data_IF_318467626699
#
_entry.id   IF_318467626699
#
_cell.length_a   1.000
_cell.length_b   1.000
_cell.length_c   1.000
_cell.angle_alpha   90.00
_cell.angle_beta   90.00
_cell.angle_gamma   90.00
#
_symmetry.space_group_name_H-M   'P 1'
#
loop_
_entity.id
_entity.type
_entity.pdbx_description
1 polymer ?
#
# COMPACT_ATOMS: atom_id res chain seq x y z
N UNK A 1 -7.64 -4.18 -16.38
CA UNK A 1 -7.64 -5.44 -14.95
C UNK A 1 -8.24 -4.79 -13.65
N UNK A 2 -8.80 -6.15 -13.99
CA UNK A 2 -9.88 -7.05 -13.02
C UNK A 2 -8.83 -6.71 -11.49
N UNK A 3 -9.02 -6.09 -10.85
CA UNK A 3 -8.48 -6.08 -9.58
C UNK A 3 -9.04 -7.45 -8.85
N UNK A 4 -8.64 -8.61 -8.91
CA UNK A 4 -9.13 -9.53 -8.69
C UNK A 4 -9.41 -9.51 -6.93
N UNK A 5 -10.39 -10.36 -6.33
CA UNK A 5 -10.61 -10.03 -4.76
C UNK A 5 -9.82 -10.77 -4.38
N UNK A 6 -8.81 -11.67 -4.98
CA UNK A 6 -7.58 -11.99 -3.97
C UNK A 6 -6.66 -11.36 -4.12
N UNK A 7 -6.38 -10.38 -2.72
CA UNK A 7 -5.73 -9.69 -2.33
C UNK A 7 -5.47 -10.10 -0.58
N UNK A 8 -4.50 -10.32 -0.06
CA UNK A 8 -4.08 -10.43 1.08
C UNK A 8 -3.36 -9.27 1.48
N UNK A 9 -4.07 -8.78 2.87
CA UNK A 9 -3.07 -7.62 3.36
C UNK A 9 -2.56 -8.27 4.41
N UNK A 10 -1.21 -7.63 4.75
CA UNK A 10 -0.06 -8.08 5.64
C UNK A 10 -0.42 -6.93 7.08
N UNK A 11 -0.70 -7.40 7.81
CA UNK A 11 -0.57 -6.03 9.33
C UNK A 11 -0.01 -6.46 10.35
N UNK A 12 0.19 -5.67 11.24
CA UNK A 12 1.07 -5.16 12.06
C UNK A 12 0.21 -6.04 13.64
N UNK A 13 0.78 -5.93 14.95
CA UNK A 13 0.18 -6.84 15.50
C UNK A 13 -0.82 -5.62 16.55
N UNK A 14 -1.14 -4.37 16.37
CA UNK A 14 -1.56 -3.07 16.93
C UNK A 14 -3.12 -3.61 16.44
N UNK A 15 -3.05 -3.45 14.74
CA UNK A 15 -4.37 -3.80 14.03
C UNK A 15 -4.73 -5.30 14.66
N UNK A 16 -4.27 -6.09 14.74
CA UNK A 16 -4.55 -7.47 14.72
C UNK A 16 -5.17 -7.68 16.11
N UNK A 17 -5.36 -7.04 17.08
CA UNK A 17 -4.93 -7.08 18.42
C UNK A 17 -6.29 -6.06 19.13
N UNK A 18 -6.41 -4.91 17.63
CA UNK A 18 -7.78 -4.00 18.39
C UNK A 18 -8.85 -4.84 18.28
N UNK A 19 -9.38 -4.04 19.46
CA UNK A 19 -10.58 -4.58 19.71
C UNK A 19 -11.89 -4.35 18.64
N UNK A 20 -11.94 -2.95 18.06
CA UNK A 20 -12.97 -2.49 16.73
C UNK A 20 -12.40 -3.32 15.91
N UNK A 21 -11.26 -3.22 15.01
CA UNK A 21 -10.68 -3.61 13.94
C UNK A 21 -10.14 -5.44 13.64
N UNK A 22 -9.88 -6.05 14.64
CA UNK A 22 -9.24 -7.50 14.92
C UNK A 22 -10.58 -8.45 15.08
N UNK A 23 -11.81 -8.12 14.89
CA UNK A 23 -13.13 -9.01 14.73
C UNK A 23 -12.92 -9.20 12.98
N UNK A 24 -13.08 -7.82 12.27
CA UNK A 24 -13.49 -7.33 10.99
C UNK A 24 -11.75 -7.93 10.31
N UNK A 25 -10.53 -7.99 10.49
CA UNK A 25 -9.23 -8.78 9.94
C UNK A 25 -9.54 -9.79 10.15
N UNK A 26 -9.92 -10.43 11.06
CA UNK A 26 -9.60 -11.91 11.13
C UNK A 26 -11.02 -12.92 10.11
N UNK A 27 -11.91 -11.88 10.10
CA UNK A 27 -12.90 -12.57 8.80
C UNK A 27 -12.24 -11.90 7.16
N UNK A 28 -11.66 -11.21 7.06
CA UNK A 28 -11.17 -11.13 5.85
C UNK A 28 -9.48 -10.75 5.38
N UNK A 29 -9.34 -12.71 5.44
CA UNK A 29 -7.97 -12.66 5.15
C UNK A 29 -6.58 -12.07 5.42
N UNK A 30 -6.57 -11.19 6.44
CA UNK A 30 -5.56 -10.52 7.08
C UNK A 30 -4.55 -11.66 7.64
N UNK A 31 -3.15 -11.30 7.47
CA UNK A 31 -1.58 -12.52 8.14
C UNK A 31 -1.67 -11.18 8.73
N UNK A 32 -1.37 -12.04 10.28
CA UNK A 32 -0.42 -11.44 11.16
C UNK A 32 1.10 -11.73 11.20
N UNK A 33 2.08 -10.74 11.13
CA UNK A 33 3.88 -12.00 11.26
C UNK A 33 4.02 -12.36 12.64
N UNK A 34 3.00 -12.49 13.67
CA UNK A 34 3.73 -12.85 15.12
C UNK A 34 3.30 -14.45 15.08
N UNK A 35 2.92 -15.23 13.96
CA UNK A 35 2.92 -16.49 13.71
C UNK A 35 4.31 -16.70 13.62
N UNK A 36 4.41 -18.28 14.18
CA UNK A 36 5.85 -18.71 13.82
C UNK A 36 6.20 -18.46 12.33
N UNK A 37 7.44 -18.43 11.85
CA UNK A 37 7.49 -17.49 10.29
C UNK A 37 7.55 -18.65 9.34
N UNK A 38 8.17 -20.12 9.94
CA UNK A 38 7.86 -21.24 8.75
C UNK A 38 6.45 -21.67 8.45
N UNK A 39 5.06 -21.42 9.63
CA UNK A 39 4.01 -21.52 9.06
C UNK A 39 3.22 -20.26 7.95
N UNK A 40 3.69 -19.11 8.79
CA UNK A 40 3.35 -18.00 8.44
C UNK A 40 4.10 -17.89 6.85
N UNK A 41 5.01 -18.49 6.26
CA UNK A 41 5.78 -18.57 5.07
C UNK A 41 4.67 -19.62 4.08
N UNK A 42 4.63 -20.72 4.97
CA UNK A 42 4.32 -21.88 4.02
C UNK A 42 2.46 -21.39 3.64
N UNK A 43 1.66 -20.70 4.29
CA UNK A 43 0.60 -20.22 4.16
C UNK A 43 0.53 -19.15 3.02
N UNK A 44 1.51 -18.72 2.99
CA UNK A 44 1.57 -17.77 2.06
C UNK A 44 2.03 -18.00 0.73
N UNK A 45 2.63 -18.66 0.59
CA UNK A 45 3.38 -19.59 -0.32
C UNK A 45 2.03 -20.51 -1.13
N UNK A 46 1.34 -20.68 -0.31
CA UNK A 46 -0.54 -21.64 -0.91
C UNK A 46 -1.22 -20.21 -1.77
N UNK A 47 -1.02 -19.44 -1.08
CA UNK A 47 -2.62 -18.09 -1.12
C UNK A 47 -1.47 -17.62 -2.60
N UNK A 48 -0.03 -17.63 -2.83
CA UNK A 48 0.32 -17.18 -3.66
C UNK A 48 0.18 -17.99 -5.02
N UNK A 49 -0.13 -19.40 -5.00
CA UNK A 49 0.04 -20.52 -5.40
C UNK A 49 -1.58 -20.33 -6.34
N UNK A 50 -2.44 -20.13 -5.25
CA UNK A 50 -4.17 -19.76 -5.59
C UNK A 50 -4.40 -18.35 -6.61
N UNK A 51 -3.06 -17.48 -6.33
CA UNK A 51 -3.24 -16.33 -7.39
C UNK A 51 -3.42 -15.35 -6.50
N UNK A 52 -3.14 -15.19 -5.62
CA UNK A 52 -3.50 -14.16 -4.31
C UNK A 52 -2.38 -13.52 -4.75
N UNK A 53 -2.47 -11.80 -4.87
CA UNK A 53 -1.60 -10.67 -4.27
C UNK A 53 -1.29 -10.57 -3.36
N UNK A 54 -0.28 -9.81 -2.29
CA UNK A 54 -0.15 -9.50 -1.03
C UNK A 54 -0.04 -7.97 -1.04
N UNK A 55 -0.18 -7.27 -0.22
CA UNK A 55 -0.53 -6.41 -0.30
C UNK A 55 0.25 -5.97 0.94
N UNK A 56 1.22 -4.82 1.15
CA UNK A 56 1.63 -4.60 2.34
C UNK A 56 2.19 -2.84 2.59
N UNK A 57 1.90 -2.15 3.89
CA UNK A 57 2.57 -1.18 3.78
C UNK A 57 4.13 -0.81 4.42
N UNK A 58 4.93 -0.71 3.84
CA UNK A 58 6.30 -1.03 4.40
C UNK A 58 7.05 -0.03 4.97
N UNK A 59 5.73 0.91 5.46
CA UNK A 59 6.27 2.10 6.73
C UNK A 59 5.71 2.05 8.03
N UNK A 60 5.11 0.36 8.07
CA UNK A 60 4.26 -0.10 8.76
C UNK A 60 3.66 0.77 10.18
N UNK A 61 3.68 1.71 9.92
CA UNK A 61 2.52 3.02 10.63
C UNK A 61 2.12 4.05 9.60
N UNK A 62 1.59 4.84 9.76
CA UNK A 62 0.78 6.02 9.48
C UNK A 62 1.85 6.70 9.74
N UNK A 63 1.92 8.02 9.00
CA UNK A 63 2.94 9.21 9.66
C UNK A 63 2.03 9.93 10.59
N UNK A 64 2.39 11.52 10.71
CA UNK A 64 2.13 12.44 11.44
C UNK A 64 1.63 13.79 10.44
N UNK A 65 2.59 14.03 9.88
CA UNK A 65 3.06 15.22 8.82
C UNK A 65 3.44 14.69 7.49
N UNK A 66 2.58 13.80 6.89
CA UNK A 66 2.29 13.30 5.58
C UNK A 66 3.73 12.88 4.93
N UNK A 67 4.71 12.72 5.75
CA UNK A 67 6.01 12.35 4.99
C UNK A 67 6.26 10.89 4.89
N UNK A 68 6.61 10.30 3.96
CA UNK A 68 7.23 9.23 3.78
C UNK A 68 8.08 8.83 4.59
N UNK A 69 8.01 7.47 5.31
CA UNK A 69 9.09 7.11 6.30
C UNK A 69 9.71 6.06 5.56
N UNK A 70 10.76 5.52 6.35
CA UNK A 70 11.13 4.51 6.28
C UNK A 70 10.69 3.46 6.00
N UNK A 71 11.42 2.83 5.01
CA UNK A 71 10.96 0.92 4.76
C UNK A 71 11.32 -0.16 5.61
N UNK A 72 10.10 -0.94 5.68
CA UNK A 72 10.55 -1.73 6.33
C UNK A 72 11.07 -3.03 5.40
N UNK A 73 12.57 -4.18 5.87
CA UNK A 73 13.03 -4.54 4.64
C UNK A 73 12.48 -6.18 4.90
N UNK A 74 11.43 -5.87 5.65
CA UNK A 74 10.55 -7.54 5.77
C UNK A 74 9.24 -7.46 4.28
N UNK A 75 9.12 -6.49 3.84
CA UNK A 75 8.19 -6.23 3.05
C UNK A 75 8.52 -6.87 1.19
N UNK A 76 10.04 -6.26 1.58
CA UNK A 76 10.89 -7.06 0.07
C UNK A 76 11.79 -8.20 0.52
N UNK A 77 12.05 -8.56 1.83
CA UNK A 77 12.18 -9.88 2.13
C UNK A 77 11.43 -10.78 1.21
N UNK A 78 9.64 -10.35 2.03
CA UNK A 78 8.86 -11.20 1.35
C UNK A 78 8.42 -11.52 0.10
N UNK A 79 8.33 -10.22 -0.65
CA UNK A 79 8.90 -10.64 -2.49
C UNK A 79 9.92 -11.34 -2.92
N UNK A 80 10.97 -11.42 -2.48
CA UNK A 80 12.26 -11.69 -2.44
C UNK A 80 11.83 -13.61 -2.37
N UNK A 81 11.07 -14.09 -1.08
CA UNK A 81 11.38 -15.42 -0.38
C UNK A 81 9.95 -15.95 -1.20
N UNK A 82 9.11 -15.16 -1.27
CA UNK A 82 8.09 -15.63 -2.29
C UNK A 82 8.04 -15.71 -3.77
N UNK A 83 9.61 -15.23 -4.67
CA UNK A 83 9.17 -15.07 -6.02
C UNK A 83 8.24 -13.90 -6.36
N UNK A 84 7.90 -12.86 -6.35
CA UNK A 84 7.04 -11.74 -6.40
C UNK A 84 7.78 -10.67 -6.79
N UNK A 85 6.92 -10.11 -8.05
CA UNK A 85 6.90 -8.38 -9.11
C UNK A 85 6.37 -7.72 -7.20
N UNK A 86 7.22 -6.50 -7.41
CA UNK A 86 6.66 -5.27 -6.57
C UNK A 86 5.81 -4.19 -7.74
N UNK A 87 4.92 -4.30 -7.25
CA UNK A 87 3.71 -3.14 -7.92
C UNK A 87 3.72 -2.10 -6.69
N UNK A 88 4.54 -1.25 -7.04
CA UNK A 88 4.47 0.32 -6.50
C UNK A 88 3.40 0.95 -6.04
N UNK A 89 2.26 1.17 -5.41
CA UNK A 89 1.39 2.48 -5.10
C UNK A 89 1.86 3.26 -3.72
N UNK A 90 1.50 4.54 -4.75
CA UNK A 90 1.38 5.95 -3.86
C UNK A 90 -0.03 6.52 -3.79
N UNK A 91 0.27 7.07 -2.27
CA UNK A 91 -0.78 7.48 -1.69
C UNK A 91 -1.09 8.64 -0.80
N UNK A 92 -1.84 9.80 -1.65
CA UNK A 92 -1.67 11.12 -1.31
C UNK A 92 -2.82 11.47 -0.26
N UNK A 93 -3.05 12.39 0.79
CA UNK A 93 -4.21 12.85 1.10
C UNK A 93 -5.02 12.03 2.05
N UNK A 94 -4.41 11.00 2.15
CA UNK A 94 -4.69 9.76 3.22
C UNK A 94 -4.75 10.33 4.79
N UNK A 95 -3.65 11.21 5.16
CA UNK A 95 -3.66 12.10 6.35
C UNK A 95 -3.95 12.95 7.01
N UNK A 96 -4.93 13.22 5.58
CA UNK A 96 -5.96 14.28 5.70
C UNK A 96 -7.26 14.43 6.27
N UNK A 97 -7.81 12.72 5.86
CA UNK A 97 -8.93 12.21 6.02
C UNK A 97 -8.96 11.58 7.03
N UNK A 98 -7.94 10.84 7.63
CA UNK A 98 -7.74 10.07 8.72
C UNK A 98 -6.16 10.38 9.54
N UNK A 99 -6.46 11.52 10.19
CA UNK A 99 -5.25 11.72 10.67
C UNK A 99 -4.61 10.35 11.87
N UNK A 100 -3.39 10.81 11.98
CA UNK A 100 -2.46 9.36 12.87
C UNK A 100 -2.94 10.00 14.31
N UNK A 101 -2.94 11.01 14.88
CA UNK A 101 -3.31 12.06 16.42
C UNK A 101 -5.04 12.11 16.39
N UNK A 102 -5.79 11.74 15.76
CA UNK A 102 -7.46 11.79 15.89
C UNK A 102 -8.04 10.49 14.82
N UNK A 103 -7.41 9.08 15.32
CA UNK A 103 -7.89 7.91 14.01
C UNK A 103 -9.35 7.53 14.14
N UNK A 104 -10.14 8.02 14.85
CA UNK A 104 -11.67 7.74 14.86
C UNK A 104 -12.12 9.43 14.00
N UNK A 105 -11.37 10.46 14.06
CA UNK A 105 -11.93 11.47 13.39
C UNK A 105 -11.84 11.30 11.56
N UNK A 106 -12.51 10.93 11.05
CA UNK A 106 -13.07 10.42 9.67
C UNK A 106 -13.07 12.33 9.13
N UNK A 107 -12.61 12.51 8.01
CA UNK A 107 -12.79 13.69 7.67
C UNK A 107 -12.90 13.99 6.33
N UNK A 108 -14.09 14.47 5.71
CA UNK A 108 -14.21 14.40 3.89
C UNK A 108 -13.11 15.13 3.65
N UNK A 109 -12.37 14.23 2.20
CA UNK A 109 -11.09 14.79 1.41
C UNK A 109 -10.94 13.92 0.33
N UNK A 110 -10.08 14.17 -0.24
CA UNK A 110 -9.70 13.20 -1.78
C UNK A 110 -8.37 12.73 -1.28
N UNK A 111 -8.48 11.30 -2.03
CA UNK A 111 -6.97 10.42 -1.92
C UNK A 111 -6.74 10.15 -3.21
N UNK A 112 -5.17 10.94 -3.51
CA UNK A 112 -4.88 11.22 -4.83
C UNK A 112 -3.75 9.81 -4.66
N UNK A 113 -3.68 8.56 -5.38
CA UNK A 113 -3.42 7.24 -6.17
C UNK A 113 -2.55 7.17 -7.18
N UNK A 114 -1.37 6.87 -7.35
CA UNK A 114 -0.39 6.98 -8.27
C UNK A 114 -0.11 5.37 -7.95
N UNK A 115 -0.13 4.86 -9.42
CA UNK A 115 0.49 3.19 -9.30
C UNK A 115 1.67 3.15 -10.73
N UNK A 116 3.15 3.23 -9.61
CA UNK A 116 4.08 3.27 -10.50
C UNK A 116 4.20 1.60 -11.23
N UNK A 117 5.28 1.69 -13.19
CA UNK A 117 5.50 0.45 -13.24
C UNK A 117 5.78 -0.63 -12.68
N UNK A 118 5.53 -1.60 -13.04
CA UNK A 118 5.83 -3.04 -12.01
C UNK A 118 7.02 -3.24 -12.11
N UNK A 119 8.25 -3.57 -10.81
CA UNK A 119 9.48 -3.89 -11.23
C UNK A 119 9.75 -5.38 -11.06
N UNK A 120 10.11 -6.21 -12.01
CA UNK A 120 9.84 -7.65 -11.60
C UNK A 120 11.10 -7.99 -10.86
N UNK A 121 11.17 -9.46 -10.12
CA UNK A 121 11.56 -9.79 -9.42
C UNK A 121 13.28 -9.73 -10.26
N UNK A 122 13.46 -9.85 -11.40
CA UNK A 122 14.99 -10.25 -12.16
C UNK A 122 15.26 -8.59 -12.33
N UNK A 123 14.47 -7.64 -12.02
CA UNK A 123 14.97 -6.01 -12.32
C UNK A 123 16.53 -6.07 -11.59
N UNK A 124 17.60 -6.00 -12.01
CA UNK A 124 18.95 -5.79 -11.39
C UNK A 124 18.79 -3.98 -11.52
N UNK A 125 18.14 -3.35 -11.61
CA UNK A 125 18.30 -1.83 -11.58
C UNK A 125 17.83 -1.11 -10.09
N UNK A 126 17.34 -2.20 -9.61
CA UNK A 126 16.36 -1.97 -8.55
C UNK A 126 17.70 -2.77 -7.40
N UNK A 127 18.70 -3.33 -7.64
CA UNK A 127 19.51 -3.94 -6.43
C UNK A 127 19.35 -5.86 -6.52
N UNK A 128 20.12 -6.51 -6.89
CA UNK A 128 20.04 -7.89 -6.61
C UNK A 128 19.84 -8.95 -5.02
N UNK A 129 19.44 -7.71 -4.84
CA UNK A 129 19.10 -8.67 -2.89
C UNK A 129 17.75 -7.77 -2.32
N UNK A 130 17.20 -8.29 -1.71
CA UNK A 130 15.84 -7.50 -0.53
C UNK A 130 16.43 -6.04 -0.06
N UNK A 131 17.94 -6.48 0.49
CA UNK A 131 18.22 -5.06 1.13
C UNK A 131 18.57 -3.97 0.23
N UNK A 132 19.14 -4.29 -0.88
CA UNK A 132 19.27 -3.16 -1.92
C UNK A 132 18.25 -2.60 -2.63
N UNK A 133 17.33 -3.44 -2.76
CA UNK A 133 15.89 -3.43 -3.69
C UNK A 133 14.98 -2.46 -2.39
N UNK A 134 14.78 -2.69 -1.06
CA UNK A 134 14.46 -2.26 0.07
C UNK A 134 14.83 -0.29 -0.23
N UNK A 135 16.00 -0.28 -0.16
CA UNK A 135 16.84 1.11 -0.17
C UNK A 135 16.25 2.02 -1.55
N UNK A 136 16.85 1.19 -3.18
CA UNK A 136 16.47 1.73 -4.08
C UNK A 136 15.13 2.17 -4.37
N UNK A 137 14.20 1.39 -4.43
CA UNK A 137 12.63 1.15 -4.17
C UNK A 137 12.48 2.85 -3.48
N UNK A 138 12.69 2.36 -2.14
CA UNK A 138 12.31 3.15 -1.00
C UNK A 138 12.59 4.63 -1.28
N UNK A 139 14.35 5.10 -2.36
CA UNK A 139 14.32 6.25 -2.61
C UNK A 139 13.42 6.48 -4.07
N UNK A 140 13.47 5.67 -4.66
CA UNK A 140 12.69 6.21 -5.72
C UNK A 140 11.12 6.28 -5.98
N UNK A 141 10.57 5.79 -4.74
CA UNK A 141 9.20 6.01 -4.52
C UNK A 141 9.10 7.27 -3.53
N UNK A 142 10.38 7.66 -2.72
CA UNK A 142 10.13 9.35 -2.18
C UNK A 142 9.75 10.55 -2.97
N UNK A 143 10.96 9.69 -3.99
CA UNK A 143 11.16 10.83 -4.99
C UNK A 143 9.54 11.06 -5.80
N UNK A 144 9.17 10.30 -6.82
CA UNK A 144 7.96 10.52 -6.53
C UNK A 144 6.93 11.31 -6.22
N UNK A 145 7.29 10.69 -4.42
CA UNK A 145 5.89 11.06 -3.70
C UNK A 145 6.25 12.33 -3.60
N UNK A 146 7.93 12.99 -3.51
CA UNK A 146 7.74 14.47 -3.64
C UNK A 146 7.32 15.15 -4.50
N UNK A 147 7.32 14.54 -5.77
CA UNK A 147 6.52 15.33 -7.16
C UNK A 147 5.21 16.03 -6.82
N UNK A 148 4.51 14.40 -6.55
CA UNK A 148 3.17 14.53 -6.40
C UNK A 148 2.94 15.33 -5.07
N UNK A 149 3.63 16.10 -4.11
CA UNK A 149 3.58 16.70 -2.81
C UNK A 149 3.76 17.91 -3.20
N UNK A 150 4.71 18.07 -4.64
CA UNK A 150 4.93 19.63 -5.04
C UNK A 150 3.53 19.91 -5.82
N UNK A 151 3.19 19.05 -6.56
CA UNK A 151 1.93 19.15 -7.97
C UNK A 151 0.65 19.38 -7.28
N UNK A 152 0.05 18.90 -6.03
CA UNK A 152 -1.11 18.75 -5.23
C UNK A 152 -1.05 19.81 -4.13
N UNK A 153 0.16 20.48 -3.77
CA UNK A 153 0.35 21.83 -2.73
C UNK A 153 0.04 23.00 -3.54
N UNK A 154 0.22 22.49 -4.79
CA UNK A 154 0.12 24.16 -5.97
C UNK A 154 -1.51 23.72 -6.45
N UNK A 155 -2.21 22.81 -6.10
CA UNK A 155 -3.29 22.41 -6.91
C UNK A 155 -4.45 22.82 -5.97
N UNK A 156 -4.37 23.52 -4.57
CA UNK A 156 -5.77 23.45 -3.58
C UNK A 156 -7.08 24.15 -4.42
N UNK A 157 -6.98 24.20 -6.03
CA UNK A 157 -8.02 24.38 -6.40
C UNK A 157 -9.47 23.67 -6.88
N UNK A 158 -10.18 23.39 -6.46
CA UNK A 158 -11.50 22.60 -6.69
C UNK A 158 -11.55 22.14 -8.02
N UNK A 159 -11.43 22.96 -8.91
CA UNK A 159 -11.44 23.01 -10.61
C UNK A 159 -10.25 21.81 -10.71
N UNK A 160 -9.40 22.01 -10.29
CA UNK A 160 -8.21 20.76 -10.56
C UNK A 160 -9.13 19.44 -10.13
N UNK A 161 -9.60 19.05 -9.56
CA UNK A 161 -10.21 17.68 -9.02
C UNK A 161 -11.43 17.30 -9.06
N UNK A 162 -12.27 18.51 -9.90
CA UNK A 162 -13.41 18.33 -10.89
C UNK A 162 -12.63 17.54 -12.10
N UNK A 163 -11.84 18.28 -12.93
CA UNK A 163 -11.33 17.71 -14.11
C UNK A 163 -10.35 16.49 -13.71
N UNK A 164 -9.58 16.35 -12.71
CA UNK A 164 -9.01 14.97 -12.56
C UNK A 164 -10.14 13.72 -12.43
N UNK A 165 -11.56 14.03 -11.47
CA UNK A 165 -12.61 13.20 -11.52
C UNK A 165 -13.29 12.55 -12.29
N UNK A 166 -13.40 13.84 -13.26
CA UNK A 166 -13.83 13.56 -15.21
C UNK A 166 -13.26 12.92 -15.69
N UNK A 167 -11.60 13.16 -15.61
CA UNK A 167 -10.63 12.39 -16.80
C UNK A 167 -10.49 10.70 -15.95
N UNK A 168 -10.82 10.37 -14.73
CA UNK A 168 -10.85 9.20 -13.86
C UNK A 168 -11.76 8.93 -13.59
N UNK A 169 -12.83 9.22 -14.33
CA UNK A 169 -14.45 8.04 -14.44
C UNK A 169 -13.87 7.32 -15.43
N UNK A 170 -13.05 5.97 -14.86
CA UNK A 170 -12.70 4.65 -15.33
C UNK A 170 -14.43 4.24 -15.82
N UNK A 171 -14.92 3.94 -17.06
CA UNK A 171 -16.42 3.31 -17.37
C UNK A 171 -15.83 1.78 -16.58
N UNK A 172 -15.38 1.42 -15.86
CA UNK A 172 -15.46 -0.17 -15.77
C UNK A 172 -15.60 -0.45 -13.57
N UNK A 173 -15.95 -1.50 -13.63
CA UNK A 173 -16.34 -2.07 -12.20
C UNK A 173 -15.24 -1.98 -10.84
N UNK A 174 -14.30 -1.43 -11.44
CA UNK A 174 -12.48 -1.60 -10.99
C UNK A 174 -12.62 -0.28 -9.94
N UNK A 175 -12.95 0.69 -9.95
CA UNK A 175 -12.74 1.87 -9.55
C UNK A 175 -13.53 2.48 -8.50
N UNK A 176 -14.62 1.78 -8.35
CA UNK A 176 -15.64 2.18 -6.94
C UNK A 176 -15.44 1.43 -6.05
N UNK A 177 -14.29 0.42 -6.13
CA UNK A 177 -13.98 -0.35 -4.49
C UNK A 177 -12.82 0.68 -3.92
N UNK A 178 -11.99 1.46 -4.25
CA UNK A 178 -11.06 2.44 -3.78
C UNK A 178 -11.68 3.19 -3.06
N UNK A 179 -13.00 3.87 -3.33
CA UNK A 179 -13.53 5.07 -2.76
C UNK A 179 -14.69 4.50 -1.48
N UNK A 180 -15.53 3.67 -1.12
CA UNK A 180 -15.56 3.05 -0.33
C UNK A 180 -14.98 2.71 0.85
N UNK A 181 -13.59 2.33 1.18
CA UNK A 181 -13.25 2.08 2.33
C UNK A 181 -12.84 3.72 3.35
#
# INVERSE_FOLDING_TARGET
>A
LSLSSKILMVTNHWVWHSPFFGAIIRYVDFYYIGEGYEQYMERMRKKVKEGYSIAIFPEGTRTYNGKMKRFHKGAFYLAEALKLDILPILLYGNNKIIAKAQPFNIRKGIIYTEILPRIPLDDLSFGSTYQERTKRISAYMKEVYARICREQNTTDNPAFYEALIQNYIYKGPVVEWYIRI
#
